data_IF_536520737180
#
_entry.id   IF_536520737180
#
_cell.length_a   1.000
_cell.length_b   1.000
_cell.length_c   1.000
_cell.angle_alpha   90.00
_cell.angle_beta   90.00
_cell.angle_gamma   90.00
#
_symmetry.space_group_name_H-M   'P 1'
#
loop_
_entity.id
_entity.type
_entity.pdbx_description
1 polymer ?
#
# COMPACT_ATOMS: atom_id res chain seq x y z
N UNK A 1 -40.01 1.22 -50.67
CA UNK A 1 -38.95 1.06 -50.42
C UNK A 1 -38.78 1.62 -48.75
N UNK A 2 -38.63 0.94 -48.05
CA UNK A 2 -38.64 1.71 -46.38
C UNK A 2 -37.40 0.80 -46.02
N UNK A 3 -36.23 1.08 -45.69
CA UNK A 3 -34.92 -0.23 -45.59
C UNK A 3 -35.09 -0.17 -44.12
N UNK A 4 -35.02 -1.80 -43.70
CA UNK A 4 -34.98 -1.95 -42.17
C UNK A 4 -33.76 -2.17 -41.95
N UNK A 5 -33.09 -0.80 -41.26
CA UNK A 5 -32.49 -1.13 -40.72
C UNK A 5 -31.96 -2.26 -39.71
N UNK A 6 -30.90 -3.34 -39.85
CA UNK A 6 -31.00 -4.46 -38.81
C UNK A 6 -30.21 -3.47 -37.73
N UNK A 7 -30.97 -3.85 -36.60
CA UNK A 7 -30.06 -3.42 -35.33
C UNK A 7 -28.83 -4.39 -35.00
N UNK A 8 -27.99 -4.43 -35.18
CA UNK A 8 -26.62 -5.04 -35.00
C UNK A 8 -26.82 -5.47 -33.68
N UNK A 9 -27.22 -6.51 -32.83
CA UNK A 9 -26.30 -7.03 -31.75
C UNK A 9 -25.51 -6.95 -31.56
N UNK A 10 -24.70 -5.91 -30.51
CA UNK A 10 -23.50 -6.40 -30.09
C UNK A 10 -23.84 -7.64 -28.64
N UNK A 11 -22.95 -8.34 -29.24
CA UNK A 11 -22.77 -9.49 -28.08
C UNK A 11 -21.84 -8.97 -27.53
N UNK A 12 -21.66 -8.61 -26.29
CA UNK A 12 -20.38 -8.76 -25.86
C UNK A 12 -19.96 -9.87 -25.24
N UNK A 13 -18.73 -10.05 -26.47
CA UNK A 13 -18.15 -11.21 -26.73
C UNK A 13 -17.34 -11.32 -25.26
N UNK A 14 -17.73 -12.11 -24.58
CA UNK A 14 -16.93 -12.69 -22.64
C UNK A 14 -16.24 -13.42 -23.41
N UNK A 15 -14.51 -12.74 -23.51
CA UNK A 15 -13.74 -13.52 -23.86
C UNK A 15 -13.23 -14.44 -22.59
N UNK A 16 -13.55 -15.64 -22.38
CA UNK A 16 -12.74 -16.99 -21.16
C UNK A 16 -11.75 -16.22 -21.17
N UNK A 17 -10.45 -15.85 -20.69
CA UNK A 17 -9.16 -16.09 -20.07
C UNK A 17 -9.01 -17.39 -20.09
N UNK A 18 -8.30 -17.96 -20.99
CA UNK A 18 -8.08 -19.84 -20.48
C UNK A 18 -6.82 -19.81 -20.16
N UNK A 19 -5.76 -18.66 -20.18
CA UNK A 19 -4.32 -18.89 -19.35
C UNK A 19 -3.87 -17.67 -18.92
N UNK A 20 -4.13 -17.77 -17.94
CA UNK A 20 -3.60 -16.66 -16.78
C UNK A 20 -2.14 -17.04 -16.57
N UNK A 21 -1.39 -16.27 -16.48
CA UNK A 21 -0.25 -16.30 -15.96
C UNK A 21 0.28 -16.26 -14.44
N UNK A 22 -0.72 -15.32 -14.17
CA UNK A 22 -0.59 -15.22 -12.44
C UNK A 22 -2.37 -15.54 -11.83
N UNK A 23 -2.32 -16.75 -10.97
CA UNK A 23 -3.49 -16.74 -10.36
C UNK A 23 -4.54 -15.30 -9.60
N UNK A 24 -5.12 -14.92 -8.94
CA UNK A 24 -6.00 -13.76 -9.00
C UNK A 24 -5.31 -13.24 -7.00
N UNK A 25 -5.23 -14.54 -6.35
CA UNK A 25 -4.60 -14.64 -5.19
C UNK A 25 -3.16 -13.88 -4.93
N UNK A 26 -2.03 -14.16 -6.56
CA UNK A 26 -1.30 -13.66 -6.22
C UNK A 26 -0.93 -12.12 -7.25
N UNK A 27 -2.05 -11.39 -7.39
CA UNK A 27 -3.11 -10.23 -8.29
C UNK A 27 -2.58 -8.99 -6.82
N UNK A 28 -1.67 -8.16 -7.07
CA UNK A 28 -2.46 -6.37 -6.07
C UNK A 28 -2.60 -5.35 -6.96
N UNK A 29 -3.76 -4.82 -6.88
CA UNK A 29 -4.17 -3.94 -7.47
C UNK A 29 -3.87 -2.59 -6.36
N UNK A 30 -3.42 -1.79 -6.35
CA UNK A 30 -2.87 -0.80 -5.40
C UNK A 30 -2.47 0.51 -6.03
N UNK A 31 -3.30 1.43 -5.16
CA UNK A 31 -2.95 3.02 -5.42
C UNK A 31 -1.89 3.54 -4.24
N UNK A 32 -0.78 4.65 -4.84
CA UNK A 32 -0.56 5.23 -4.19
C UNK A 32 -0.91 6.68 -3.97
N UNK A 33 -1.59 6.74 -2.43
CA UNK A 33 -2.53 8.24 -2.74
C UNK A 33 -1.60 8.73 -1.32
N UNK A 34 -1.51 10.04 -1.43
CA UNK A 34 -0.75 11.31 -0.39
C UNK A 34 -1.55 12.52 -0.48
N UNK A 35 -1.08 13.44 0.45
CA UNK A 35 -1.20 15.13 -0.20
C UNK A 35 0.12 15.05 -0.89
N UNK A 36 0.21 16.64 -1.27
CA UNK A 36 1.32 16.95 -1.69
C UNK A 36 2.75 17.21 -1.57
N UNK A 37 3.30 17.15 -1.70
CA UNK A 37 4.93 16.34 -1.27
C UNK A 37 4.89 15.51 -0.82
N UNK A 38 4.19 14.53 -0.21
CA UNK A 38 4.67 13.52 0.59
C UNK A 38 5.43 12.68 0.14
N UNK A 39 5.93 12.80 -1.05
CA UNK A 39 7.05 11.66 -1.75
C UNK A 39 6.24 10.61 -2.18
N UNK A 40 5.15 10.69 -2.58
CA UNK A 40 4.35 9.50 -3.56
C UNK A 40 4.99 8.96 -4.76
N UNK A 41 5.01 9.61 -5.57
CA UNK A 41 6.07 9.56 -6.92
C UNK A 41 7.36 9.18 -6.33
N UNK A 42 8.26 9.71 -6.09
CA UNK A 42 9.12 9.08 -5.14
C UNK A 42 9.31 7.45 -4.31
N UNK A 43 8.14 7.32 -3.72
CA UNK A 43 7.86 6.10 -3.62
C UNK A 43 7.47 4.62 -4.94
N UNK A 44 6.59 5.62 -5.54
CA UNK A 44 6.56 5.00 -6.75
C UNK A 44 8.09 4.48 -7.59
N UNK A 45 8.62 5.59 -7.56
CA UNK A 45 9.83 5.41 -8.57
C UNK A 45 11.04 3.73 -7.65
N UNK A 46 10.64 4.03 -6.76
CA UNK A 46 11.68 3.33 -5.64
C UNK A 46 11.07 2.32 -5.56
N UNK A 47 10.00 1.80 -5.65
CA UNK A 47 8.91 0.33 -5.83
C UNK A 47 9.38 -0.34 -7.16
N UNK A 48 9.66 0.56 -8.67
CA UNK A 48 10.03 0.21 -9.87
C UNK A 48 11.30 -0.36 -9.99
N UNK A 49 12.58 0.75 -9.45
CA UNK A 49 13.72 0.57 -9.21
C UNK A 49 13.83 -1.21 -8.58
N UNK A 50 13.13 -1.31 -7.51
CA UNK A 50 13.13 -2.25 -6.45
C UNK A 50 12.98 -4.00 -7.25
N UNK A 51 11.97 -3.54 -7.52
CA UNK A 51 11.35 -4.74 -8.57
C UNK A 51 11.77 -5.11 -10.01
N UNK A 52 13.19 -4.03 -10.26
CA UNK A 52 13.71 -4.60 -11.76
C UNK A 52 12.76 -4.01 -12.50
N UNK A 53 11.85 -3.45 -12.72
CA UNK A 53 11.20 -2.46 -13.50
C UNK A 53 12.01 -1.67 -14.03
N UNK A 54 12.45 -0.68 -13.60
CA UNK A 54 13.45 0.51 -13.99
C UNK A 54 14.66 0.09 -13.44
N UNK A 55 15.94 0.20 -14.32
CA UNK A 55 17.45 -0.38 -14.38
C UNK A 55 18.07 1.37 -13.36
N UNK A 56 17.38 2.33 -13.36
CA UNK A 56 17.88 3.82 -12.44
C UNK A 56 16.86 4.21 -11.89
N UNK A 57 16.79 5.10 -10.76
CA UNK A 57 15.94 5.71 -9.75
C UNK A 57 16.02 7.05 -10.30
N UNK A 58 14.76 7.03 -11.28
CA UNK A 58 13.83 8.32 -11.43
C UNK A 58 14.00 9.69 -10.03
N UNK A 59 14.00 10.83 -10.72
CA UNK A 59 13.97 11.54 -9.74
C UNK A 59 12.80 12.61 -10.07
N UNK A 60 11.88 13.32 -9.20
CA UNK A 60 11.48 14.11 -9.60
C UNK A 60 12.16 15.58 -9.18
N UNK A 61 12.91 16.05 -8.93
CA UNK A 61 13.73 16.88 -9.32
C UNK A 61 14.55 17.36 -10.16
N UNK A 62 14.69 16.03 -10.91
CA UNK A 62 15.44 16.19 -11.73
C UNK A 62 14.41 15.97 -13.06
N UNK A 63 13.14 15.46 -12.70
CA UNK A 63 12.42 15.49 -13.92
C UNK A 63 12.57 13.74 -14.50
N UNK A 64 13.39 12.89 -14.30
CA UNK A 64 13.31 11.85 -14.86
C UNK A 64 12.48 11.06 -14.35
N UNK A 65 11.34 11.11 -13.78
CA UNK A 65 10.44 10.39 -12.87
C UNK A 65 9.89 9.14 -14.49
N UNK A 66 9.66 7.81 -14.29
CA UNK A 66 8.91 7.03 -15.25
C UNK A 66 7.24 7.24 -15.38
N UNK A 67 6.58 8.19 -14.44
CA UNK A 67 5.19 8.41 -14.09
C UNK A 67 5.19 9.14 -14.68
N UNK A 68 5.84 10.49 -14.27
CA UNK A 68 5.39 12.05 -14.73
C UNK A 68 6.07 12.13 -15.84
N UNK A 69 5.02 12.28 -17.25
CA UNK A 69 5.87 11.96 -18.49
C UNK A 69 5.33 13.75 -19.26
N UNK A 70 4.59 14.34 -18.82
CA UNK A 70 3.90 15.25 -19.28
C UNK A 70 4.97 16.81 -18.72
N UNK A 71 5.24 17.45 -19.98
CA UNK A 71 6.55 18.76 -19.54
C UNK A 71 5.80 19.19 -18.21
N UNK A 72 4.54 19.94 -18.03
CA UNK A 72 4.18 20.31 -17.29
C UNK A 72 4.35 20.04 -15.73
N UNK A 73 4.16 18.42 -15.96
CA UNK A 73 4.29 17.49 -14.82
C UNK A 73 5.74 17.96 -14.13
N UNK A 74 6.46 17.92 -15.29
CA UNK A 74 7.94 17.61 -15.11
C UNK A 74 8.72 19.35 -14.59
N UNK A 75 7.86 20.27 -15.21
CA UNK A 75 7.98 21.65 -14.98
C UNK A 75 7.99 22.11 -13.57
N UNK A 76 6.52 21.69 -12.91
CA UNK A 76 6.18 21.67 -11.76
C UNK A 76 6.45 20.94 -10.41
N UNK A 77 6.88 19.61 -10.78
CA UNK A 77 7.64 18.44 -9.99
C UNK A 77 6.21 18.16 -9.14
N UNK A 78 4.80 17.88 -10.28
CA UNK A 78 3.83 17.28 -9.81
C UNK A 78 3.32 16.52 -10.53
N UNK A 79 2.62 15.14 -10.12
CA UNK A 79 1.70 14.57 -10.74
C UNK A 79 0.11 15.07 -11.19
N UNK A 80 -0.06 14.76 -12.59
CA UNK A 80 -1.33 15.21 -12.73
C UNK A 80 -1.84 14.53 -13.27
N UNK A 81 -1.87 13.73 -13.98
CA UNK A 81 -2.25 12.27 -14.69
C UNK A 81 -2.16 11.17 -13.63
N UNK A 82 -2.70 10.12 -13.81
CA UNK A 82 -2.38 8.79 -13.20
C UNK A 82 -2.04 7.80 -13.89
N UNK A 83 -0.71 7.47 -13.47
CA UNK A 83 0.39 6.21 -14.06
C UNK A 83 -0.12 5.23 -13.54
N UNK A 84 -0.86 4.32 -14.56
CA UNK A 84 -0.97 2.69 -14.22
C UNK A 84 0.25 1.78 -14.84
N UNK A 85 1.03 1.41 -14.03
CA UNK A 85 2.26 0.39 -14.22
C UNK A 85 2.35 -0.58 -13.55
N UNK A 86 2.45 -2.14 -14.18
CA UNK A 86 2.93 -3.33 -13.58
C UNK A 86 4.04 -3.70 -13.19
N UNK A 87 4.42 -4.40 -12.09
CA UNK A 87 5.57 -5.03 -11.74
C UNK A 87 5.36 -5.75 -11.24
N UNK A 88 6.75 -6.80 -10.60
CA UNK A 88 6.70 -8.00 -10.40
C UNK A 88 7.31 -8.14 -8.68
N UNK A 89 7.05 -8.91 -7.92
CA UNK A 89 7.49 -8.98 -6.53
C UNK A 89 7.84 -10.22 -6.41
N UNK A 90 8.79 -10.80 -5.74
CA UNK A 90 9.09 -12.11 -5.01
C UNK A 90 8.56 -12.10 -3.92
N UNK A 91 7.69 -12.49 -3.02
CA UNK A 91 8.32 -12.76 -1.35
C UNK A 91 8.48 -14.03 -0.95
N UNK A 92 9.47 -14.18 -0.28
CA UNK A 92 10.30 -14.93 0.08
C UNK A 92 10.43 -15.22 1.38
N UNK A 93 9.50 -14.70 2.21
CA UNK A 93 8.97 -14.98 3.31
C UNK A 93 7.93 -15.46 3.91
N UNK A 94 8.09 -16.37 5.30
CA UNK A 94 6.83 -17.04 5.65
C UNK A 94 5.92 -16.36 5.99
N UNK A 95 4.76 -16.31 5.83
CA UNK A 95 3.41 -15.22 5.79
C UNK A 95 2.24 -15.86 6.05
N UNK A 96 1.02 -14.76 6.01
CA UNK A 96 -0.06 -15.15 6.28
C UNK A 96 -0.64 -15.70 4.73
N UNK A 97 0.13 -15.42 3.69
CA UNK A 97 -0.10 -15.62 2.47
C UNK A 97 1.32 -16.24 1.88
N UNK A 98 1.33 -17.42 0.32
CA UNK A 98 1.97 -17.86 0.31
C UNK A 98 3.20 -17.43 -0.53
N UNK A 99 4.38 -17.92 -0.51
CA UNK A 99 5.26 -17.56 -0.82
C UNK A 99 5.37 -17.51 -2.56
N UNK A 100 6.13 -16.86 -3.44
CA UNK A 100 6.27 -17.01 -4.60
C UNK A 100 6.25 -15.38 -5.27
N UNK A 101 6.08 -15.43 -6.89
CA UNK A 101 5.71 -14.63 -7.54
C UNK A 101 4.47 -13.51 -7.72
N UNK A 102 4.09 -12.71 -7.11
CA UNK A 102 3.83 -11.59 -7.21
C UNK A 102 3.63 -10.43 -8.36
N UNK A 103 2.06 -10.52 -8.71
CA UNK A 103 2.02 -9.02 -9.98
C UNK A 103 1.26 -8.32 -9.07
N UNK A 104 1.73 -6.89 -8.96
CA UNK A 104 1.35 -5.53 -8.49
C UNK A 104 1.49 -4.31 -9.38
N UNK A 105 -0.26 -4.14 -9.76
CA UNK A 105 -0.31 -3.10 -10.20
C UNK A 105 -0.83 -1.85 -9.74
N UNK A 106 0.00 -0.99 -10.35
CA UNK A 106 0.37 0.40 -9.12
C UNK A 106 -0.20 1.67 -10.16
N UNK A 107 -1.63 2.16 -9.77
CA UNK A 107 -1.87 3.80 -10.34
C UNK A 107 -1.06 4.56 -8.93
N UNK A 108 -0.50 5.22 -9.88
CA UNK A 108 0.14 6.61 -9.06
C UNK A 108 -0.81 7.34 -9.15
N UNK A 109 -1.37 8.14 -8.25
CA UNK A 109 -2.27 9.14 -8.18
C UNK A 109 -2.32 10.86 -8.09
N UNK A 110 -2.86 11.82 -8.61
CA UNK A 110 -2.03 12.79 -8.15
C UNK A 110 -2.46 13.55 -7.03
N UNK A 111 -1.53 13.89 -6.29
CA UNK A 111 -1.83 14.41 -4.70
C UNK A 111 -2.14 15.86 -4.88
N UNK A 112 -2.67 16.35 -5.66
CA UNK A 112 -3.20 18.08 -5.80
C UNK A 112 -4.56 17.97 -5.80
N UNK A 113 -5.48 19.01 -5.07
CA UNK A 113 -6.91 19.00 -4.80
C UNK A 113 -7.65 19.10 -6.03
N UNK A 114 -6.81 19.94 -7.03
CA UNK A 114 -7.51 19.99 -8.16
C UNK A 114 -7.59 19.01 -9.09
N UNK A 115 -7.56 18.15 -9.30
CA UNK A 115 -7.46 16.54 -9.54
C UNK A 115 -8.20 15.76 -8.43
N UNK A 116 -8.80 16.05 -8.02
CA UNK A 116 -9.57 14.81 -6.70
C UNK A 116 -10.17 14.49 -7.62
N UNK A 117 -10.88 14.55 -8.84
CA UNK A 117 -11.70 13.92 -9.68
C UNK A 117 -10.93 12.30 -9.88
N UNK A 118 -10.01 12.62 -10.74
CA UNK A 118 -8.74 11.34 -10.97
C UNK A 118 -8.22 10.65 -9.70
N UNK A 119 -8.44 11.13 -8.38
CA UNK A 119 -8.26 10.21 -6.88
C UNK A 119 -9.26 9.80 -6.95
N UNK A 120 -10.37 9.73 -6.71
CA UNK A 120 -11.93 9.40 -7.16
C UNK A 120 -11.91 8.46 -7.88
N UNK A 121 -11.67 8.33 -9.16
CA UNK A 121 -11.97 7.14 -10.35
C UNK A 121 -11.09 6.45 -10.32
N UNK A 122 -9.43 6.57 -9.63
CA UNK A 122 -8.66 5.50 -9.06
C UNK A 122 -8.81 4.62 -7.90
N UNK A 123 -9.56 5.61 -6.68
CA UNK A 123 -9.89 4.35 -5.61
C UNK A 123 -11.20 3.67 -6.25
N UNK A 124 -11.76 3.97 -7.10
CA UNK A 124 -12.83 2.93 -7.68
C UNK A 124 -12.40 1.99 -7.88
N UNK A 125 -10.99 1.56 -8.66
CA UNK A 125 -10.65 0.40 -9.31
C UNK A 125 -9.53 -0.63 -8.23
N UNK A 126 -9.16 0.66 -7.57
CA UNK A 126 -7.88 -0.39 -6.32
C UNK A 126 -8.66 -1.45 -5.45
N UNK A 127 -8.08 -2.35 -5.39
CA UNK A 127 -8.46 -3.68 -4.26
C UNK A 127 -7.94 -2.86 -3.10
N UNK A 128 -6.88 -1.91 -3.56
CA UNK A 128 -5.76 -1.58 -2.09
C UNK A 128 -5.85 -0.58 -2.17
N UNK A 129 -4.99 0.59 -1.11
CA UNK A 129 -3.79 1.17 -1.08
C UNK A 129 -2.91 1.74 -0.49
N UNK A 130 -1.71 2.29 -0.54
CA UNK A 130 -0.43 2.89 0.57
C UNK A 130 -0.53 4.11 0.62
N UNK A 131 -1.21 4.56 1.48
CA UNK A 131 -1.27 6.14 1.83
C UNK A 131 -0.16 6.66 2.44
N UNK A 132 0.69 7.52 1.73
CA UNK A 132 1.95 8.09 2.20
C UNK A 132 1.64 9.76 3.14
N UNK A 133 2.25 9.78 4.03
CA UNK A 133 2.42 10.99 4.57
C UNK A 133 3.80 11.17 5.05
N UNK A 134 4.23 12.78 4.81
CA UNK A 134 5.31 13.12 5.38
C UNK A 134 5.40 12.77 7.27
N UNK A 135 6.46 12.61 7.05
CA UNK A 135 7.14 12.18 9.03
C UNK A 135 7.09 13.20 9.72
N UNK A 136 7.22 15.10 8.83
CA UNK A 136 7.50 16.15 9.13
C UNK A 136 6.31 16.90 9.64
N UNK A 137 5.06 16.64 8.97
CA UNK A 137 3.89 17.33 8.93
C UNK A 137 2.93 16.38 9.98
N UNK A 138 2.95 14.94 9.44
CA UNK A 138 1.65 14.07 9.86
C UNK A 138 0.70 14.33 9.07
N UNK A 139 -0.54 14.12 9.61
CA UNK A 139 -1.87 14.28 8.88
C UNK A 139 -2.06 15.93 8.62
N UNK A 140 -2.41 16.44 7.32
CA UNK A 140 -2.50 17.73 6.67
C UNK A 140 -4.36 17.80 6.23
N UNK A 141 -4.87 18.77 5.83
CA UNK A 141 -5.77 19.07 5.43
C UNK A 141 -6.51 17.90 3.96
N UNK A 142 -5.41 18.11 3.33
CA UNK A 142 -5.54 17.30 2.26
C UNK A 142 -5.47 15.76 2.04
N UNK A 143 -4.55 15.59 3.50
CA UNK A 143 -4.34 13.82 3.57
C UNK A 143 -6.02 13.48 4.21
N UNK A 144 -6.37 14.25 5.08
CA UNK A 144 -7.63 13.79 5.57
C UNK A 144 -8.92 13.33 4.57
N UNK A 145 -8.98 14.84 3.43
CA UNK A 145 -9.91 14.60 2.31
C UNK A 145 -9.66 13.51 1.54
N UNK A 146 -8.54 13.14 0.95
CA UNK A 146 -8.24 11.38 0.50
C UNK A 146 -8.25 10.53 1.08
N UNK A 147 -8.36 10.44 2.93
CA UNK A 147 -8.48 9.56 4.10
C UNK A 147 -9.98 9.61 3.37
N UNK A 148 -10.82 10.19 3.44
CA UNK A 148 -12.43 10.25 3.78
C UNK A 148 -12.89 9.57 2.10
N UNK A 149 -12.34 9.85 0.98
CA UNK A 149 -12.29 9.26 -0.31
C UNK A 149 -11.95 8.12 -0.08
N UNK A 150 -11.37 7.26 0.27
CA UNK A 150 -10.59 5.96 0.42
C UNK A 150 -11.82 5.28 1.50
N UNK A 151 -12.53 5.96 2.72
CA UNK A 151 -13.02 5.82 3.41
C UNK A 151 -14.47 5.02 2.36
N UNK A 152 -15.30 6.16 1.91
CA UNK A 152 -16.41 6.48 0.89
C UNK A 152 -16.23 5.14 0.08
N UNK A 153 -15.59 4.73 -0.42
CA UNK A 153 -14.99 3.62 -1.49
C UNK A 153 -14.57 2.04 -0.87
N UNK A 154 -14.38 1.96 0.57
CA UNK A 154 -14.19 0.87 1.61
C UNK A 154 -12.60 0.28 1.10
N UNK A 155 -11.71 1.06 0.84
CA UNK A 155 -10.46 0.29 0.18
C UNK A 155 -9.67 0.45 1.23
N UNK A 156 -9.25 -0.69 1.44
CA UNK A 156 -8.04 -1.06 2.60
C UNK A 156 -6.54 -0.31 2.13
N UNK A 157 -5.99 0.01 3.43
CA UNK A 157 -5.02 0.92 3.32
C UNK A 157 -3.49 0.43 4.10
N UNK A 158 -2.77 0.51 3.94
CA UNK A 158 -1.29 0.04 4.73
C UNK A 158 -1.03 2.59 4.67
N UNK A 159 -0.26 2.19 5.87
CA UNK A 159 0.51 3.58 6.09
C UNK A 159 1.09 3.72 5.94
N UNK A 160 2.47 5.02 5.33
CA UNK A 160 3.84 4.72 5.47
C UNK A 160 4.14 5.97 5.52
N UNK A 161 5.05 6.84 7.04
CA UNK A 161 5.74 7.22 7.48
C UNK A 161 6.86 8.06 6.71
N UNK A 162 6.88 8.61 5.54
CA UNK A 162 8.01 9.22 4.58
C UNK A 162 8.80 10.12 5.38
N UNK A 163 9.98 10.36 4.62
CA UNK A 163 10.84 11.86 5.01
C UNK A 163 10.98 11.71 6.31
N UNK A 164 11.11 10.41 7.35
CA UNK A 164 11.84 10.62 8.14
C UNK A 164 13.25 10.98 8.70
N UNK A 165 13.80 10.88 7.63
CA UNK A 165 14.82 11.58 7.37
C UNK A 165 15.91 13.12 7.47
N UNK A 166 14.67 13.80 7.27
CA UNK A 166 14.33 15.39 7.19
C UNK A 166 14.32 15.72 8.60
N UNK A 167 14.94 16.63 9.03
CA UNK A 167 15.05 17.92 9.93
C UNK A 167 13.38 18.40 10.48
N UNK A 168 12.90 18.00 11.71
CA UNK A 168 12.05 18.01 11.78
C UNK A 168 11.14 16.44 11.76
N UNK A 169 11.61 15.40 11.47
CA UNK A 169 10.44 14.62 11.29
C UNK A 169 9.89 14.25 12.48
N UNK A 170 9.11 13.72 12.99
CA UNK A 170 9.01 13.39 14.12
C UNK A 170 7.55 11.98 13.90
N UNK A 171 8.32 10.59 14.03
CA UNK A 171 7.36 9.81 14.28
C UNK A 171 6.24 9.64 14.74
N UNK A 172 6.43 9.47 16.17
CA UNK A 172 5.42 9.03 17.17
C UNK A 172 4.37 10.34 16.96
N UNK A 173 5.06 11.71 16.79
CA UNK A 173 3.45 12.52 16.85
C UNK A 173 3.13 12.33 15.48
N UNK A 174 3.34 12.28 13.97
CA UNK A 174 2.74 11.37 13.02
C UNK A 174 1.82 10.30 13.41
N UNK A 175 2.47 9.56 14.00
CA UNK A 175 1.31 8.33 14.87
C UNK A 175 0.00 8.83 15.30
N UNK A 176 -0.08 9.68 16.65
CA UNK A 176 -0.60 10.44 16.60
C UNK A 176 -1.82 11.28 16.29
N UNK A 177 -1.03 11.86 14.94
CA UNK A 177 -1.82 12.93 14.02
C UNK A 177 -2.62 12.03 13.46
N UNK A 178 -1.86 10.83 12.77
CA UNK A 178 -2.90 10.24 12.19
C UNK A 178 -4.39 9.18 12.91
N UNK A 179 -4.12 8.94 14.50
CA UNK A 179 -5.29 8.55 15.38
C UNK A 179 -6.08 9.25 15.49
N UNK A 180 -5.57 10.93 16.14
CA UNK A 180 -6.53 12.08 16.34
C UNK A 180 -7.20 12.48 15.35
N UNK A 181 -6.62 12.65 13.89
CA UNK A 181 -7.19 13.73 13.29
C UNK A 181 -8.03 12.39 11.88
N UNK A 182 -7.47 11.43 12.06
CA UNK A 182 -8.04 10.48 11.01
C UNK A 182 -9.47 9.36 11.74
N UNK A 183 -8.91 9.35 13.26
CA UNK A 183 -9.62 8.49 13.45
C UNK A 183 -9.78 7.33 13.21
N UNK A 184 -8.34 6.96 12.99
CA UNK A 184 -7.93 5.71 12.85
C UNK A 184 -7.30 4.33 13.63
N UNK A 185 -7.53 3.37 13.81
CA UNK A 185 -7.08 2.72 14.56
C UNK A 185 -5.90 2.04 13.64
N UNK A 186 -4.69 2.75 14.22
CA UNK A 186 -3.59 2.87 13.06
C UNK A 186 -2.90 2.08 14.25
N UNK A 187 -1.38 1.14 14.01
CA UNK A 187 -0.23 0.72 14.84
C UNK A 187 1.08 0.58 14.02
N UNK A 188 2.35 1.02 14.16
CA UNK A 188 3.79 0.45 13.91
C UNK A 188 3.98 -0.69 13.94
N UNK A 189 4.33 -1.28 12.76
CA UNK A 189 4.42 -2.52 12.37
C UNK A 189 5.96 -2.81 12.22
N UNK A 190 6.55 -1.34 11.88
CA UNK A 190 8.25 -1.02 11.72
C UNK A 190 8.51 -0.03 12.77
N UNK A 191 9.40 0.51 13.27
CA UNK A 191 10.22 1.33 13.66
C UNK A 191 11.37 2.03 13.88
N UNK A 192 11.66 3.21 13.11
CA UNK A 192 12.55 3.54 12.36
C UNK A 192 13.99 3.41 13.62
N UNK A 193 15.24 3.44 12.91
CA UNK A 193 16.71 3.23 13.96
C UNK A 193 17.21 4.55 13.49
N UNK A 194 17.89 4.88 14.17
CA UNK A 194 18.11 6.92 14.67
C UNK A 194 17.23 8.08 13.92
N UNK A 195 17.58 8.93 13.41
CA UNK A 195 16.82 10.34 13.65
C UNK A 195 17.30 11.19 12.15
N UNK A 196 16.88 11.41 12.02
CA UNK A 196 17.24 12.57 10.64
C UNK A 196 18.46 12.31 9.59
N UNK A 197 19.60 12.74 10.00
CA UNK A 197 20.25 12.21 9.61
C UNK A 197 21.28 11.35 9.85
N UNK A 198 20.94 10.60 10.99
CA UNK A 198 21.28 9.30 11.08
C UNK A 198 20.58 7.77 11.20
N UNK A 199 18.95 8.67 10.36
CA UNK A 199 18.22 7.52 10.07
C UNK A 199 19.15 6.20 9.11
N UNK A 200 18.98 4.98 9.57
CA UNK A 200 19.94 3.85 8.60
C UNK A 200 18.75 2.53 8.55
N UNK A 201 17.61 2.33 9.17
CA UNK A 201 17.12 1.19 8.97
C UNK A 201 15.64 0.99 9.89
N UNK A 202 15.10 0.01 10.00
CA UNK A 202 14.50 0.15 10.57
C UNK A 202 13.71 -1.43 12.01
N UNK A 203 13.17 -1.33 12.65
CA UNK A 203 13.20 -2.65 13.47
C UNK A 203 11.80 -2.84 13.15
N UNK A 204 11.56 -4.43 12.39
CA UNK A 204 10.17 -5.13 12.19
C UNK A 204 9.88 -5.56 13.66
N UNK A 205 9.01 -5.56 14.14
CA UNK A 205 8.29 -5.61 15.44
C UNK A 205 7.40 -7.01 15.41
N UNK A 206 7.47 -7.19 14.32
CA UNK A 206 6.62 -8.93 14.06
C UNK A 206 7.97 -9.91 14.18
N UNK A 207 9.04 -9.96 13.25
CA UNK A 207 9.61 -10.67 13.38
C UNK A 207 11.07 -10.28 14.05
N UNK A 208 11.02 -9.22 15.31
CA UNK A 208 11.95 -8.46 16.16
C UNK A 208 12.94 -8.27 15.54
N UNK A 209 13.32 -8.26 14.60
CA UNK A 209 14.94 -7.65 13.67
C UNK A 209 15.43 -6.33 13.64
N UNK A 210 15.95 -6.28 13.32
CA UNK A 210 16.71 -4.89 12.63
C UNK A 210 16.90 -5.27 11.51
N UNK A 211 16.31 -4.14 10.30
CA UNK A 211 17.32 -3.79 9.05
C UNK A 211 17.48 -2.67 8.83
N UNK A 212 18.61 -2.70 8.29
CA UNK A 212 19.55 -1.75 8.04
C UNK A 212 20.56 -1.28 6.88
N UNK A 213 20.86 -0.25 6.31
CA UNK A 213 21.11 0.03 5.10
C UNK A 213 22.75 0.98 5.12
N UNK A 214 23.15 1.03 3.86
CA UNK A 214 24.65 2.42 4.17
C UNK A 214 24.48 3.34 4.01
N UNK A 215 23.47 3.74 2.57
CA UNK A 215 22.80 4.94 1.88
C UNK A 215 21.59 4.48 0.71
N UNK A 216 21.51 5.81 0.48
CA UNK A 216 20.00 5.81 -0.45
C UNK A 216 20.76 5.12 -1.56
N UNK A 217 21.94 4.89 -2.25
CA UNK A 217 22.23 4.08 -3.20
C UNK A 217 22.62 2.19 -3.09
N UNK A 218 22.36 2.40 -1.69
CA UNK A 218 22.59 0.89 -0.97
C UNK A 218 20.87 0.14 -1.37
N UNK A 219 20.89 -0.63 -2.30
CA UNK A 219 19.86 -1.78 -2.93
C UNK A 219 19.65 -2.99 -1.78
N UNK A 220 20.87 -2.93 -0.59
CA UNK A 220 20.54 -4.07 0.12
C UNK A 220 20.34 -3.70 1.96
N UNK A 221 19.28 -4.58 1.98
CA UNK A 221 18.69 -4.62 3.23
C UNK A 221 19.53 -5.61 4.47
N UNK A 222 20.35 -4.97 5.01
CA UNK A 222 21.04 -6.24 6.12
C UNK A 222 20.35 -6.25 7.50
N UNK A 223 19.92 -7.61 7.85
CA UNK A 223 19.08 -8.41 8.45
C UNK A 223 20.40 -8.73 10.23
N UNK A 224 19.78 -7.55 11.41
CA UNK A 224 20.64 -7.41 12.03
C UNK A 224 19.80 -7.56 13.12
N UNK A 225 20.39 -7.79 14.81
CA UNK A 225 19.92 -7.75 15.94
C UNK A 225 19.77 -6.74 16.41
N UNK A 226 18.38 -6.35 17.25
CA UNK A 226 18.16 -4.88 17.47
C UNK A 226 19.10 -4.13 18.16
N UNK A 227 19.31 -3.31 17.94
CA UNK A 227 20.62 -2.62 18.50
C UNK A 227 19.66 -2.00 20.00
N UNK A 228 20.80 -2.17 21.14
CA UNK A 228 20.54 -2.54 22.38
C UNK A 228 19.75 -1.48 23.14
N UNK A 229 19.77 0.40 22.70
CA UNK A 229 18.89 1.53 22.94
C UNK A 229 17.57 1.30 22.65
N UNK A 230 17.37 -0.20 21.22
CA UNK A 230 15.62 0.30 21.45
C UNK A 230 15.03 -0.86 21.23
N UNK A 231 15.67 -2.26 22.30
CA UNK A 231 15.08 -3.48 22.30
C UNK A 231 13.49 -3.22 22.93
N UNK A 232 13.64 -2.30 24.36
CA UNK A 232 12.70 -2.24 25.21
C UNK A 232 11.57 -1.22 24.27
N UNK A 233 11.90 -0.49 24.14
CA UNK A 233 10.76 0.32 22.72
C UNK A 233 10.44 -0.32 22.06
N UNK A 234 10.90 -0.59 21.43
CA UNK A 234 10.63 -2.55 20.53
C UNK A 234 9.69 -3.18 21.18
N UNK A 235 9.70 -3.64 22.33
CA UNK A 235 8.44 -4.17 22.92
C UNK A 235 7.69 -3.87 23.31
N UNK A 236 7.98 -2.75 23.86
CA UNK A 236 6.47 -2.03 24.48
C UNK A 236 5.61 -1.48 22.62
N UNK A 237 6.06 -1.41 21.79
CA UNK A 237 5.38 -0.97 20.09
C UNK A 237 4.57 -2.31 20.00
N UNK A 238 5.76 -3.47 19.92
CA UNK A 238 5.20 -4.78 19.66
C UNK A 238 4.07 -5.38 20.37
N UNK A 239 3.85 -5.01 21.65
CA UNK A 239 2.93 -5.58 22.60
C UNK A 239 1.79 -4.69 22.68
N UNK A 240 1.73 -3.69 21.83
CA UNK A 240 0.37 -2.53 21.47
C UNK A 240 0.01 -2.82 20.45
N UNK A 241 1.15 -3.28 19.47
CA UNK A 241 0.82 -3.78 18.02
C UNK A 241 -0.17 -4.85 18.48
N UNK A 242 0.02 -6.70 18.67
CA UNK A 242 -0.10 -7.61 19.17
C UNK A 242 -1.74 -7.23 20.07
N UNK A 243 -1.72 -6.28 20.99
CA UNK A 243 -2.91 -5.69 21.36
C UNK A 243 -3.80 -5.64 20.58
N UNK A 244 -3.30 -4.21 20.01
CA UNK A 244 -4.36 -3.67 18.62
C UNK A 244 -4.64 -4.75 17.50
N UNK A 245 -4.37 -5.65 17.19
CA UNK A 245 -4.32 -6.35 15.89
C UNK A 245 -4.93 -7.76 16.63
N UNK A 246 -5.07 -8.84 17.47
CA UNK A 246 -5.42 -9.60 18.10
C UNK A 246 -6.87 -10.18 18.09
N UNK A 247 -7.94 -9.01 17.98
CA UNK A 247 -9.07 -9.16 18.01
C UNK A 247 -9.81 -9.00 16.42
N UNK A 248 -8.61 -9.07 15.47
CA UNK A 248 -9.17 -9.40 13.81
C UNK A 248 -8.86 -11.00 14.04
N UNK A 249 -8.55 -11.94 14.61
CA UNK A 249 -8.16 -13.19 14.30
C UNK A 249 -8.85 -14.56 15.74
N UNK A 250 -9.94 -14.98 15.39
CA UNK A 250 -10.16 -15.63 16.29
C UNK A 250 -9.21 -16.90 17.23
N UNK A 251 -8.39 -17.30 16.28
CA UNK A 251 -7.23 -18.09 17.01
C UNK A 251 -6.24 -17.32 17.62
N UNK A 252 -5.91 -16.13 16.69
CA UNK A 252 -5.19 -15.63 17.57
C UNK A 252 -5.87 -14.77 18.75
N UNK A 253 -7.07 -14.37 19.20
CA UNK A 253 -7.92 -13.34 20.05
C UNK A 253 -7.45 -14.71 21.26
N UNK A 254 -7.83 -15.81 21.17
CA UNK A 254 -8.13 -16.96 22.43
C UNK A 254 -6.40 -16.71 22.37
N UNK A 255 -5.18 -17.34 21.63
CA UNK A 255 -4.16 -17.03 22.20
C UNK A 255 -3.45 -15.96 23.29
N UNK A 256 -4.07 -14.88 22.72
CA UNK A 256 -3.56 -13.74 23.40
C UNK A 256 -3.94 -13.41 24.39
N UNK A 257 -5.89 -13.90 24.70
CA UNK A 257 -6.17 -13.98 26.30
C UNK A 257 -5.70 -15.29 27.16
N UNK A 258 -5.33 -16.49 26.40
CA UNK A 258 -4.29 -17.29 27.51
C UNK A 258 -3.23 -17.07 28.31
N UNK A 259 -2.41 -15.62 27.30
CA UNK A 259 -1.00 -15.40 27.67
C UNK A 259 -0.29 -16.28 26.46
N UNK A 260 -0.36 -17.48 25.79
CA UNK A 260 0.32 -17.68 24.89
C UNK A 260 1.12 -16.85 24.18
N UNK A 261 2.52 -16.86 23.54
CA UNK A 261 3.05 -15.94 22.50
C UNK A 261 2.57 -16.50 21.23
N UNK A 262 2.14 -15.23 20.58
CA UNK A 262 2.14 -15.24 19.00
C UNK A 262 2.95 -15.73 18.01
N UNK A 263 2.88 -16.46 16.95
CA UNK A 263 3.98 -16.66 16.21
C UNK A 263 3.87 -15.16 15.43
N UNK A 264 4.67 -15.49 14.41
CA UNK A 264 4.80 -14.31 13.24
C UNK A 264 3.45 -14.20 11.95
N UNK A 265 3.15 -15.63 11.84
CA UNK A 265 2.19 -15.82 10.99
C UNK A 265 0.42 -15.55 11.66
N UNK A 266 1.00 -15.84 13.32
CA UNK A 266 -0.77 -15.71 13.88
C UNK A 266 -1.04 -14.05 13.58
N UNK A 267 0.15 -13.16 14.42
CA UNK A 267 0.27 -11.68 13.99
C UNK A 267 -0.11 -11.05 12.43
N UNK A 268 0.70 -11.60 11.31
CA UNK A 268 0.60 -11.31 9.99
C UNK A 268 -0.90 -11.79 9.89
N UNK A 269 -1.43 -13.06 10.13
CA UNK A 269 -2.93 -13.11 9.44
C UNK A 269 -3.69 -12.01 10.54
N UNK A 270 -3.77 -11.84 11.67
CA UNK A 270 -4.45 -10.95 12.03
C UNK A 270 -4.57 -9.59 11.45
N UNK A 271 -3.21 -8.91 11.25
CA UNK A 271 -3.14 -7.91 10.62
C UNK A 271 -3.84 -7.64 9.37
N UNK A 272 -3.25 -8.90 8.75
CA UNK A 272 -4.28 -8.60 7.21
C UNK A 272 -5.71 -8.73 7.28
N UNK A 273 -6.45 -9.24 8.23
CA UNK A 273 -7.86 -9.55 8.08
C UNK A 273 -8.10 -7.91 8.45
N UNK A 274 -7.69 -7.28 9.47
CA UNK A 274 -8.30 -6.04 9.87
C UNK A 274 -7.96 -5.14 9.03
N UNK A 275 -6.97 -4.96 7.84
CA UNK A 275 -6.62 -4.60 6.47
C UNK A 275 -7.56 -4.44 6.01
N UNK A 276 -8.26 -6.29 5.48
CA UNK A 276 -9.02 -6.02 4.20
C UNK A 276 -10.38 -5.56 5.05
N UNK A 277 -10.68 -5.72 6.06
CA UNK A 277 -11.99 -5.75 6.34
C UNK A 277 -11.68 -3.44 6.78
N UNK A 278 -10.61 -2.63 6.41
CA UNK A 278 -10.74 -1.93 6.96
C UNK A 278 -10.87 -1.19 8.30
N UNK A 279 -10.23 -1.62 8.88
CA UNK A 279 -10.43 -1.84 10.61
C UNK A 279 -9.36 -1.24 11.09
N UNK A 280 -7.54 -1.95 10.59
CA UNK A 280 -6.59 -1.61 11.38
C UNK A 280 -5.62 -1.20 10.02
N UNK A 281 -5.11 -0.40 10.66
CA UNK A 281 -3.91 0.23 9.64
C UNK A 281 -2.54 0.38 9.53
N UNK A 282 -1.60 -0.52 9.28
CA UNK A 282 -0.41 -0.81 9.84
C UNK A 282 0.12 0.33 9.06
N UNK A 283 1.09 0.74 10.22
CA UNK A 283 2.16 1.79 9.38
C UNK A 283 3.28 1.50 9.01
N UNK A 284 4.13 1.89 8.55
CA UNK A 284 5.50 1.57 8.34
C UNK A 284 5.99 3.31 8.25
N UNK A 285 7.58 3.40 8.56
CA UNK A 285 8.18 4.68 8.00
C UNK A 285 9.83 4.94 7.67
N UNK A 286 10.14 5.42 7.41
CA UNK A 286 11.71 5.64 6.92
C UNK A 286 12.24 6.98 5.50
N UNK A 287 12.73 6.32 5.44
CA UNK A 287 12.87 7.18 4.07
C UNK A 287 12.80 6.09 2.98
N UNK A 288 12.00 6.81 1.64
CA UNK A 288 10.89 5.95 0.96
C UNK A 288 12.06 5.62 -0.72
N UNK A 289 13.59 6.59 -0.63
CA UNK A 289 14.43 6.39 -1.71
C UNK A 289 15.34 5.28 -0.73
N UNK A 290 15.31 4.63 0.03
CA UNK A 290 16.29 3.79 0.67
C UNK A 290 15.33 1.73 0.20
N UNK A 291 16.31 1.23 0.34
CA UNK A 291 16.10 -0.44 0.37
C UNK A 291 14.94 -0.64 1.18
N UNK A 292 14.61 0.08 1.98
CA UNK A 292 13.34 0.11 3.33
C UNK A 292 12.12 -0.32 2.13
N UNK A 293 12.14 0.20 1.15
CA UNK A 293 11.06 0.13 0.19
C UNK A 293 10.66 -1.54 -0.15
N UNK A 294 11.88 -2.38 -0.30
CA UNK A 294 11.55 -4.11 -0.08
C UNK A 294 10.93 -4.24 1.08
N UNK A 295 10.70 -3.79 2.10
CA UNK A 295 9.56 -4.14 3.32
C UNK A 295 8.38 -3.59 2.94
N UNK A 296 8.15 -2.47 2.31
CA UNK A 296 6.87 -2.14 2.24
C UNK A 296 6.54 -3.02 0.74
N UNK A 297 6.80 -3.19 0.13
CA UNK A 297 6.39 -4.33 -1.15
C UNK A 297 5.95 -5.74 -0.73
N UNK A 298 7.09 -6.22 0.81
CA UNK A 298 6.43 -7.17 1.19
C UNK A 298 5.15 -7.05 2.03
N UNK A 299 5.13 -5.77 2.72
CA UNK A 299 3.56 -5.51 3.61
C UNK A 299 2.59 -5.14 2.54
N UNK A 300 2.72 -4.46 1.40
CA UNK A 300 1.96 -4.50 0.17
C UNK A 300 1.21 -5.96 -0.40
N UNK A 301 2.06 -6.79 -0.37
CA UNK A 301 2.13 -8.52 -0.69
C UNK A 301 1.42 -9.00 0.81
N UNK A 302 1.69 -9.14 1.44
CA UNK A 302 1.04 -9.52 3.00
C UNK A 302 -0.29 -9.03 3.35
N UNK A 303 -0.52 -7.81 3.51
CA UNK A 303 -1.03 -7.35 4.12
C UNK A 303 -2.45 -6.55 2.98
N UNK A 304 -2.46 -6.16 1.97
CA UNK A 304 -3.02 -5.88 1.01
C UNK A 304 -4.09 -6.81 0.31
N UNK A 305 -5.34 -6.91 0.13
CA UNK A 305 -6.15 -7.56 -0.87
C UNK A 305 -5.57 -7.92 -1.88
N UNK A 306 -5.80 -9.51 -2.34
CA UNK A 306 -6.33 -9.37 -4.13
C UNK A 306 -7.47 -9.22 -4.70
N UNK A 307 -7.76 -9.62 -5.92
CA UNK A 307 -8.98 -9.21 -6.16
C UNK A 307 -10.31 -9.90 -5.58
N UNK A 308 -9.84 -11.14 -5.38
CA UNK A 308 -10.68 -12.28 -4.10
C UNK A 308 -10.92 -11.69 -3.03
N UNK A 309 -10.35 -11.54 -2.26
CA UNK A 309 -10.92 -10.55 -1.54
C UNK A 309 -11.45 -9.16 -0.33
N UNK A 310 -12.04 -8.66 -2.21
CA UNK A 310 -12.99 -7.44 -2.32
C UNK A 310 -14.18 -8.26 -2.61
N UNK A 311 -15.65 -7.24 -2.41
CA UNK A 311 -16.59 -7.57 -2.77
C UNK A 311 -16.99 -7.39 -4.30
N UNK A 312 -17.37 -8.13 -5.10
CA UNK A 312 -18.14 -8.25 -6.38
C UNK A 312 -18.60 -6.93 -6.88
N UNK A 313 -17.98 -7.17 -8.10
CA UNK A 313 -18.55 -5.26 -8.64
C UNK A 313 -20.23 -5.37 -9.02
N UNK A 314 -20.68 -4.48 -8.93
CA UNK A 314 -21.83 -4.91 -8.91
C UNK A 314 -22.32 -3.52 -10.39
N UNK A 315 -23.18 -3.89 -11.37
CA UNK A 315 -23.50 -3.26 -12.08
C UNK A 315 -24.77 -2.87 -12.72
N UNK A 316 -25.66 -2.08 -13.27
CA UNK A 316 -26.57 -2.49 -14.08
C UNK A 316 -26.51 -2.62 -15.48
N UNK A 317 -27.47 -3.58 -15.97
CA UNK A 317 -27.42 -4.31 -17.07
C UNK A 317 -27.88 -2.90 -18.03
N UNK A 318 -27.75 -2.31 -18.76
CA UNK A 318 -28.44 -1.14 -19.99
C UNK A 318 -29.18 -1.85 -20.38
N UNK A 319 -29.51 -3.32 -20.76
CA UNK A 319 -30.60 -3.79 -21.61
C UNK A 319 -31.70 -4.21 -21.06
N UNK A 320 -31.72 -4.78 -19.74
CA UNK A 320 -32.70 -5.41 -18.65
C UNK A 320 -33.22 -4.35 -17.62
N UNK A 321 -32.19 -3.45 -17.43
CA UNK A 321 -32.16 -2.70 -16.17
C UNK A 321 -32.00 -3.20 -14.84
N UNK A 322 -31.64 -4.51 -14.84
CA UNK A 322 -31.64 -5.40 -13.56
C UNK A 322 -29.94 -5.07 -13.36
N UNK A 323 -30.10 -5.05 -12.13
CA UNK A 323 -28.67 -5.02 -11.35
C UNK A 323 -27.88 -6.95 -11.59
N UNK A 324 -26.45 -6.58 -12.09
CA UNK A 324 -25.86 -7.93 -12.08
C UNK A 324 -24.34 -7.37 -11.42
N UNK A 325 -23.55 -8.95 -10.88
CA UNK A 325 -22.58 -8.88 -9.94
C UNK A 325 -21.37 -9.42 -10.74
N UNK A 326 -19.92 -9.12 -11.14
CA UNK A 326 -19.12 -9.97 -11.55
C UNK A 326 -18.09 -10.04 -10.61
N UNK A 327 -17.85 -11.15 -10.45
CA UNK A 327 -17.50 -12.14 -9.79
C UNK A 327 -16.11 -11.77 -10.42
N UNK A 328 -14.79 -12.48 -9.44
CA UNK A 328 -13.35 -12.59 -9.85
C UNK A 328 -13.53 -14.07 -10.24
N UNK A 329 -14.30 -14.49 -11.22
CA UNK A 329 -13.55 -16.06 -11.86
C UNK A 329 -13.50 -15.78 -13.26
N UNK A 330 -12.45 -16.75 -13.61
CA UNK A 330 -12.03 -17.28 -14.73
C UNK A 330 -12.87 -16.92 -15.87
N UNK A 331 -14.75 -17.36 -15.46
CA UNK A 331 -15.44 -17.86 -16.48
C UNK A 331 -16.75 -16.75 -16.60
N UNK A 332 -16.14 -15.57 -15.52
CA UNK A 332 -17.48 -14.31 -16.02
C UNK A 332 -16.53 -13.30 -16.45
N UNK A 333 -17.02 -12.89 -17.20
CA UNK A 333 -17.00 -11.62 -18.25
C UNK A 333 -15.96 -10.41 -17.92
#
# INVERSE_FOLDING_TARGET
MAGQVAKKKSAIVSTVTKDREVSYEKIRNIGIIAHIDAGKTTTTERVLFETGKTYKLGSVDEGTTATDWMEQERERGITIVSAAITTFWDLKTDSSVANGHYRVNIIDTPGHIDFTAEVERSLRVLDGAVMVFDGRTGVESQSETVWRQANKYGVPRICVLNKLNLIGADFEGSIESIKEKLGANAAPIQIPIGFEHSLRGVVDLIKMKAYTYKGVEDNKLVEEEIPAGLTDEAKKYRNQLVEAVAEYDDDTLTKYLDGKELSEADIKKAIRKGVIIGKFFPILGGDNRTAIVQLLLNAVVEYLPSPIDVPPVEGQNPKTGQVEKREPKNEEP
#
